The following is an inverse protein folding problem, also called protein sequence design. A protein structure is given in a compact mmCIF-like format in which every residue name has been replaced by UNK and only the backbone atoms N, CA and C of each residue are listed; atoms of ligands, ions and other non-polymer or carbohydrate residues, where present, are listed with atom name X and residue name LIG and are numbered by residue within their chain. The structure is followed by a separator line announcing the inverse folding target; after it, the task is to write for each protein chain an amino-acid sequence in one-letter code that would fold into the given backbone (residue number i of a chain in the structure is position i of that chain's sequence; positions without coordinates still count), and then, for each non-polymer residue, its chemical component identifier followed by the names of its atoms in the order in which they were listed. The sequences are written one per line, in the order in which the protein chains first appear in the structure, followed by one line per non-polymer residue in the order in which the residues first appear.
data_IF_840695343660
#
_entry.id   IF_840695343660
#
_cell.length_a   1.000
_cell.length_b   1.000
_cell.length_c   1.000
_cell.angle_alpha   90.00
_cell.angle_beta   90.00
_cell.angle_gamma   90.00
#
_symmetry.space_group_name_H-M   'P 1'
#
loop_
_entity.id
_entity.type
_entity.pdbx_description
1 polymer ?
#
# COMPACT_ATOMS: atom_id res chain seq x y z
N UNK A 1 -40.13 30.98 -15.70
CA UNK A 1 -39.89 30.46 -14.87
C UNK A 1 -39.99 28.94 -14.43
N UNK A 2 -39.84 28.08 -16.30
CA UNK A 2 -40.17 26.94 -16.62
C UNK A 2 -38.54 26.38 -16.08
N UNK A 3 -37.86 27.30 -17.07
CA UNK A 3 -36.64 27.31 -17.67
C UNK A 3 -35.03 27.09 -16.23
N UNK A 4 -35.85 27.36 -15.58
CA UNK A 4 -34.74 27.09 -13.79
C UNK A 4 -35.04 26.61 -13.36
N UNK A 5 -36.49 26.06 -13.34
CA UNK A 5 -36.96 24.67 -12.34
C UNK A 5 -36.06 23.66 -13.39
N UNK A 6 -36.32 23.21 -14.77
CA UNK A 6 -36.17 22.32 -15.05
C UNK A 6 -34.45 22.14 -15.36
N UNK A 7 -33.95 23.32 -14.98
CA UNK A 7 -32.37 23.19 -15.05
C UNK A 7 -31.78 22.49 -13.83
N UNK A 8 -32.29 23.04 -12.60
CA UNK A 8 -31.87 22.94 -11.39
C UNK A 8 -32.44 21.09 -11.24
N UNK A 9 -34.32 20.94 -11.89
CA UNK A 9 -34.16 19.25 -12.00
C UNK A 9 -32.93 18.39 -12.85
N UNK A 10 -32.44 19.02 -13.66
CA UNK A 10 -31.50 18.18 -14.61
C UNK A 10 -30.29 17.91 -13.50
N UNK A 11 -29.74 19.48 -13.33
CA UNK A 11 -28.36 19.46 -12.37
C UNK A 11 -28.60 18.69 -10.91
N UNK A 12 -29.42 18.19 -10.27
CA UNK A 12 -29.64 17.55 -9.20
C UNK A 12 -29.76 16.26 -9.46
N UNK A 13 -30.14 15.77 -10.68
CA UNK A 13 -30.51 14.40 -10.97
C UNK A 13 -28.84 14.03 -11.36
N UNK A 14 -28.19 14.86 -11.95
CA UNK A 14 -26.70 14.43 -12.13
C UNK A 14 -25.87 14.50 -11.12
N UNK A 15 -26.04 15.37 -10.11
CA UNK A 15 -25.37 15.35 -8.98
C UNK A 15 -25.80 13.64 -8.59
N UNK A 16 -26.84 13.48 -7.97
CA UNK A 16 -27.17 12.45 -7.62
C UNK A 16 -26.34 10.87 -8.22
N UNK A 17 -26.70 10.97 -9.44
CA UNK A 17 -25.74 10.00 -10.24
C UNK A 17 -24.27 9.82 -10.06
N UNK A 18 -23.74 10.93 -10.05
CA UNK A 18 -22.38 11.30 -10.02
C UNK A 18 -21.83 10.99 -8.42
N UNK A 19 -22.83 11.34 -7.40
CA UNK A 19 -22.68 10.83 -5.61
C UNK A 19 -22.67 9.39 -5.82
N UNK A 20 -23.43 8.91 -6.51
CA UNK A 20 -23.55 7.20 -6.32
C UNK A 20 -22.67 6.58 -6.98
N UNK A 21 -21.63 6.75 -7.84
CA UNK A 21 -21.18 6.22 -8.31
C UNK A 21 -19.79 7.03 -7.67
N UNK A 22 -19.73 7.80 -7.24
CA UNK A 22 -18.84 8.03 -6.10
C UNK A 22 -18.49 7.32 -5.12
N UNK A 23 -19.85 7.47 -4.62
CA UNK A 23 -19.88 6.23 -2.93
C UNK A 23 -19.86 4.56 -3.58
N UNK A 24 -20.02 4.36 -4.46
CA UNK A 24 -19.65 2.77 -5.42
C UNK A 24 -17.73 2.44 -5.04
N UNK A 25 -16.94 3.61 -5.47
CA UNK A 25 -15.72 3.64 -5.91
C UNK A 25 -15.64 3.73 -4.16
N UNK A 26 -15.86 5.44 -3.73
CA UNK A 26 -15.14 5.26 -2.34
C UNK A 26 -15.18 4.10 -1.12
N UNK A 27 -16.72 2.94 -1.74
CA UNK A 27 -16.73 2.01 -0.56
C UNK A 27 -15.92 0.53 -1.08
N UNK A 28 -15.63 0.52 -2.32
CA UNK A 28 -14.52 -0.66 -2.66
C UNK A 28 -13.03 -0.02 -2.49
N UNK A 29 -12.68 1.29 -2.16
CA UNK A 29 -11.04 1.90 -2.05
C UNK A 29 -11.02 1.34 -0.36
N UNK A 30 -12.40 1.83 0.66
CA UNK A 30 -11.75 1.40 2.12
C UNK A 30 -12.37 0.03 2.19
N UNK A 31 -13.20 -0.43 1.02
CA UNK A 31 -13.40 -1.93 1.68
C UNK A 31 -12.03 -3.15 1.82
N UNK A 32 -11.46 -2.65 0.53
CA UNK A 32 -9.59 -3.24 0.36
C UNK A 32 -8.90 -2.40 1.12
N UNK A 33 -8.89 -1.22 1.50
CA UNK A 33 -8.28 -0.55 2.66
C UNK A 33 -8.16 -1.47 3.84
N UNK A 34 -9.63 -1.87 4.29
CA UNK A 34 -9.23 -2.77 5.83
C UNK A 34 -9.31 -3.71 5.69
N UNK A 35 -8.89 -4.56 4.34
CA UNK A 35 -8.75 -6.07 4.31
C UNK A 35 -7.05 -5.42 4.26
N UNK A 36 -6.54 -4.76 3.88
CA UNK A 36 -4.80 -4.45 3.40
C UNK A 36 -4.69 -3.95 5.24
N UNK A 37 -4.87 -2.92 5.81
CA UNK A 37 -4.53 -2.66 7.59
C UNK A 37 -5.09 -4.17 7.96
N UNK A 38 -5.84 -4.98 7.98
CA UNK A 38 -5.79 -6.52 8.58
C UNK A 38 -4.66 -7.45 8.14
N UNK A 39 -3.76 -7.18 7.00
CA UNK A 39 -2.99 -7.65 6.84
C UNK A 39 -1.09 -6.90 7.66
N UNK A 40 -1.09 -6.11 7.86
CA UNK A 40 -0.37 -5.37 8.29
C UNK A 40 0.36 -5.54 9.87
N UNK A 41 1.51 -6.20 9.54
CA UNK A 41 1.80 -6.32 11.37
C UNK A 41 2.58 -5.32 11.75
N UNK A 42 3.01 -4.42 11.39
CA UNK A 42 3.57 -3.48 12.41
C UNK A 42 2.24 -2.06 12.70
N UNK A 43 2.59 -2.30 13.54
CA UNK A 43 1.79 -1.00 14.06
C UNK A 43 1.91 0.22 13.78
N UNK A 44 2.88 0.99 13.77
CA UNK A 44 3.00 2.75 13.12
C UNK A 44 2.45 2.59 11.74
N UNK A 45 3.05 1.88 10.72
CA UNK A 45 2.13 1.49 9.80
C UNK A 45 0.73 0.89 9.41
N UNK A 46 0.21 0.52 10.27
CA UNK A 46 -1.06 0.04 10.57
C UNK A 46 -1.83 1.53 10.51
N UNK A 47 -1.30 2.35 11.65
CA UNK A 47 -1.79 3.48 12.06
C UNK A 47 -1.62 4.60 11.10
N UNK A 48 -1.28 4.54 10.38
CA UNK A 48 -1.02 5.66 9.32
C UNK A 48 -1.29 5.20 7.97
N UNK A 49 -1.57 4.07 7.79
CA UNK A 49 -2.72 3.83 7.11
C UNK A 49 -4.61 3.93 7.10
N UNK A 50 -4.30 3.46 8.89
CA UNK A 50 -6.27 3.49 9.01
C UNK A 50 -6.08 5.34 9.04
N UNK A 51 -4.94 6.03 9.32
CA UNK A 51 -5.23 7.87 9.47
C UNK A 51 -5.14 8.10 8.14
N UNK A 52 -4.99 7.99 7.18
CA UNK A 52 -5.09 7.89 5.61
C UNK A 52 -6.03 7.41 4.80
N UNK A 53 -6.64 6.56 5.54
CA UNK A 53 -7.99 5.89 5.30
C UNK A 53 -9.24 6.94 5.98
N UNK A 54 -8.99 7.33 7.20
CA UNK A 54 -9.90 8.50 7.73
C UNK A 54 -9.85 9.78 7.00
N UNK A 55 -8.92 10.51 6.54
CA UNK A 55 -8.59 11.56 5.88
C UNK A 55 -9.68 11.21 4.74
N UNK A 56 -9.09 10.69 3.92
CA UNK A 56 -10.14 9.99 2.49
C UNK A 56 -11.32 9.83 3.44
N UNK A 57 -11.89 9.86 4.01
CA UNK A 57 -13.48 9.71 4.69
C UNK A 57 -13.86 10.81 5.02
N UNK A 58 -13.45 11.79 5.62
CA UNK A 58 -13.95 13.26 6.22
C UNK A 58 -13.68 13.63 5.02
N UNK A 59 -12.46 14.07 4.17
CA UNK A 59 -12.68 14.70 2.61
C UNK A 59 -13.91 14.15 1.91
N UNK A 60 -14.36 13.10 2.27
CA UNK A 60 -15.40 12.38 0.89
C UNK A 60 -16.65 13.37 1.53
N UNK A 61 -16.90 12.88 2.47
CA UNK A 61 -17.91 13.78 3.31
C UNK A 61 -18.03 15.04 3.32
N UNK A 62 -16.85 15.58 3.40
CA UNK A 62 -17.18 17.24 3.68
C UNK A 62 -17.35 17.81 1.65
N UNK A 63 -16.87 16.96 1.13
CA UNK A 63 -17.07 16.94 -0.46
C UNK A 63 -18.53 16.94 -1.04
N UNK A 64 -19.04 15.58 -0.63
CA UNK A 64 -20.37 15.40 -0.80
C UNK A 64 -21.43 16.19 -0.32
N UNK A 65 -20.92 16.95 1.26
CA UNK A 65 -22.29 18.35 1.66
C UNK A 65 -22.17 19.43 0.87
N UNK A 66 -20.91 19.46 0.59
CA UNK A 66 -20.64 21.11 0.04
C UNK A 66 -21.21 20.91 -1.66
N UNK A 67 -21.36 19.42 -2.07
CA UNK A 67 -22.04 19.60 -3.59
C UNK A 67 -23.53 19.59 -3.25
N UNK A 68 -24.03 18.82 -2.36
CA UNK A 68 -25.43 18.87 -1.68
C UNK A 68 -25.97 20.70 -1.82
N UNK A 69 -24.86 21.12 -1.15
CA UNK A 69 -25.23 22.51 -0.41
C UNK A 69 -25.22 23.36 -1.67
N UNK A 70 -24.60 23.37 -2.62
CA UNK A 70 -24.50 23.62 -4.07
C UNK A 70 -25.33 23.30 -5.14
N UNK A 71 -25.91 22.27 -5.05
CA UNK A 71 -27.30 22.28 -5.79
C UNK A 71 -28.51 22.30 -5.32
N UNK A 72 -28.40 22.72 -3.89
CA UNK A 72 -29.69 23.22 -3.54
C UNK A 72 -29.98 24.57 -3.43
N UNK A 73 -28.53 25.29 -3.39
CA UNK A 73 -28.74 26.59 -3.73
C UNK A 73 -27.43 26.73 -5.04
N UNK A 74 -27.60 27.08 -6.24
CA UNK A 74 -26.36 27.21 -7.24
C UNK A 74 -26.16 28.94 -7.47
N UNK A 75 -26.57 29.91 -6.52
CA UNK A 75 -27.05 31.17 -6.61
C UNK A 75 -25.25 31.84 -5.65
N UNK A 76 -25.10 30.89 -4.48
CA UNK A 76 -23.90 30.70 -3.75
C UNK A 76 -22.74 30.48 -4.56
N UNK A 77 -21.95 31.49 -4.99
CA UNK A 77 -20.88 31.63 -5.38
C UNK A 77 -19.38 31.52 -4.38
N UNK A 78 -19.67 31.26 -3.07
CA UNK A 78 -18.95 30.75 -2.09
C UNK A 78 -18.82 29.47 -1.92
N UNK A 79 -20.27 29.04 -2.47
CA UNK A 79 -20.11 27.45 -1.98
C UNK A 79 -19.07 26.80 -3.66
N UNK A 80 -19.03 27.30 -4.39
CA UNK A 80 -18.78 26.50 -5.72
C UNK A 80 -17.06 26.67 -5.66
N UNK A 81 -16.76 28.06 -5.16
CA UNK A 81 -15.19 28.30 -4.42
C UNK A 81 -14.45 26.70 -3.45
N UNK A 82 -15.18 26.98 -2.71
CA UNK A 82 -15.40 25.99 -1.16
C UNK A 82 -15.61 24.43 -1.90
N UNK A 83 -16.38 24.08 -3.10
CA UNK A 83 -16.47 22.69 -3.55
C UNK A 83 -15.54 22.41 -4.56
N UNK A 84 -14.57 23.40 -4.89
CA UNK A 84 -13.09 23.20 -5.79
C UNK A 84 -12.00 23.05 -4.47
N UNK A 85 -12.04 23.66 -3.65
CA UNK A 85 -11.26 23.02 -2.64
C UNK A 85 -11.40 22.07 -2.02
N UNK A 86 -12.52 21.55 -1.59
CA UNK A 86 -12.80 20.41 -0.79
C UNK A 86 -12.66 19.26 -1.50
N UNK A 87 -12.25 19.24 -3.50
CA UNK A 87 -12.36 18.09 -4.29
C UNK A 87 -10.50 18.32 -4.40
N UNK A 88 -10.19 19.18 -3.97
CA UNK A 88 -8.72 18.89 -4.00
C UNK A 88 -8.16 18.03 -3.20
N UNK A 89 -8.44 18.68 -1.86
CA UNK A 89 -8.26 17.95 -0.44
C UNK A 89 -8.61 16.33 -0.27
N UNK A 90 -9.65 16.11 -1.27
CA UNK A 90 -10.04 15.06 -0.72
C UNK A 90 -8.51 14.01 -2.45
N UNK A 91 -8.15 14.37 -3.01
CA UNK A 91 -7.26 13.96 -3.99
C UNK A 91 -5.99 13.60 -3.87
N UNK A 92 -5.68 14.88 -3.00
CA UNK A 92 -4.39 14.95 -2.24
C UNK A 92 -5.00 13.78 -1.04
N UNK A 93 -5.43 13.69 -0.29
CA UNK A 93 -6.17 12.41 0.30
C UNK A 93 -5.97 11.61 0.22
N UNK A 94 -6.29 10.91 -1.22
CA UNK A 94 -6.43 9.63 -2.42
C UNK A 94 -4.47 9.41 -2.71
N UNK A 95 -3.93 10.45 -2.94
CA UNK A 95 -2.45 10.48 -3.73
C UNK A 95 -1.93 10.09 -2.11
N UNK A 96 -1.79 10.43 -1.04
CA UNK A 96 -1.66 10.12 0.33
C UNK A 96 -1.89 9.06 0.26
N UNK A 97 -2.98 8.69 0.51
CA UNK A 97 -2.91 7.01 0.76
C UNK A 97 -2.51 6.13 -0.39
N UNK A 98 -2.37 6.44 -1.63
CA UNK A 98 -1.81 5.41 -2.78
C UNK A 98 -0.37 5.06 -2.11
N UNK A 99 0.31 6.70 -1.85
CA UNK A 99 1.78 6.46 -1.25
C UNK A 99 2.51 5.38 -0.01
N UNK A 100 1.19 5.37 1.30
CA UNK A 100 1.19 4.66 2.22
C UNK A 100 0.90 3.28 1.18
N UNK A 101 0.11 3.10 0.75
CA UNK A 101 0.19 1.64 0.17
C UNK A 101 1.33 1.19 -1.11
N UNK A 102 1.86 2.11 -1.57
CA UNK A 102 3.58 1.57 -2.37
C UNK A 102 4.69 1.53 -1.61
N UNK A 103 4.79 2.67 -0.11
CA UNK A 103 5.50 2.37 0.87
C UNK A 103 5.43 0.57 1.36
N UNK A 104 3.89 0.56 2.02
CA UNK A 104 3.94 -0.98 2.27
C UNK A 104 4.05 -1.91 1.21
N UNK A 105 3.73 -2.11 0.40
CA UNK A 105 3.89 -3.06 -0.66
C UNK A 105 5.68 -3.44 -0.87
N UNK A 106 6.27 -2.24 -0.65
CA UNK A 106 8.04 -2.57 -0.41
C UNK A 106 8.50 -3.06 1.19
N UNK A 107 7.89 -2.66 1.79
CA UNK A 107 8.10 -3.07 3.10
C UNK A 107 7.71 -4.74 3.22
N UNK A 108 6.52 -4.87 3.02
CA UNK A 108 5.86 -5.95 2.69
C UNK A 108 6.74 -6.89 1.97
N UNK A 109 7.42 -6.39 1.26
CA UNK A 109 8.19 -7.67 -0.02
C UNK A 109 9.15 -7.90 0.80
N UNK A 110 10.41 -7.06 1.01
CA UNK A 110 11.59 -6.66 1.43
C UNK A 110 11.67 -7.76 2.31
N UNK A 111 10.34 -7.76 3.75
CA UNK A 111 10.57 -8.61 4.69
C UNK A 111 9.96 -9.64 4.63
N UNK A 112 9.09 -10.26 3.46
CA UNK A 112 9.11 -11.74 3.04
C UNK A 112 10.14 -12.01 2.47
N UNK A 113 11.28 -11.62 2.04
CA UNK A 113 12.24 -12.62 1.23
C UNK A 113 13.22 -12.76 2.20
N UNK A 114 13.43 -12.06 3.23
CA UNK A 114 14.34 -12.29 4.17
C UNK A 114 14.24 -13.18 5.26
N UNK A 115 12.66 -13.14 5.63
CA UNK A 115 11.72 -14.39 6.45
C UNK A 115 12.14 -15.77 5.82
N UNK A 116 11.63 -16.04 4.18
CA UNK A 116 11.88 -17.12 3.21
C UNK A 116 13.12 -17.49 3.03
N UNK A 117 14.10 -16.54 3.41
CA UNK A 117 15.73 -17.19 3.27
C UNK A 117 15.97 -17.46 4.96
N UNK A 118 15.56 -17.00 5.98
CA UNK A 118 16.07 -17.37 7.31
C UNK A 118 15.04 -18.86 7.33
N UNK A 119 13.98 -19.02 6.58
CA UNK A 119 13.39 -20.23 6.76
C UNK A 119 13.97 -21.53 5.84
N UNK A 120 14.29 -21.14 4.64
CA UNK A 120 15.47 -21.93 4.23
C UNK A 120 16.63 -22.73 4.43
N UNK A 121 17.36 -21.45 5.51
CA UNK A 121 18.91 -22.33 6.37
C UNK A 121 18.30 -22.53 6.92
N UNK A 122 17.03 -22.28 8.16
CA UNK A 122 16.76 -23.63 8.99
C UNK A 122 16.71 -24.70 8.22
N UNK A 123 15.83 -24.90 7.67
CA UNK A 123 15.28 -26.11 6.87
C UNK A 123 16.52 -26.79 6.64
N UNK A 124 17.88 -26.79 5.91
CA UNK A 124 18.86 -26.66 5.60
C UNK A 124 19.40 -27.26 6.68
N UNK A 125 19.43 -26.41 7.69
CA UNK A 125 20.28 -27.08 9.17
C UNK A 125 19.58 -28.35 9.66
N UNK A 126 18.22 -28.12 10.09
CA UNK A 126 17.83 -29.70 9.91
C UNK A 126 17.71 -30.67 9.45
N UNK A 127 17.34 -30.56 7.84
CA UNK A 127 18.08 -31.58 6.72
C UNK A 127 19.42 -32.07 7.04
N UNK A 128 20.58 -31.49 7.72
CA UNK A 128 21.85 -31.91 8.38
C UNK A 128 21.64 -32.85 9.89
N UNK A 129 20.85 -32.14 10.43
CA UNK A 129 20.79 -32.62 11.69
C UNK A 129 19.86 -34.27 11.74
N UNK A 130 19.22 -33.98 10.52
CA UNK A 130 18.85 -35.55 10.24
C UNK A 130 19.49 -36.78 9.24
N UNK A 131 21.10 -36.01 9.52
CA UNK A 131 21.57 -37.20 8.94
C UNK A 131 21.30 -37.75 7.75
N UNK A 132 20.84 -37.64 7.02
CA UNK A 132 20.18 -37.59 5.75
C UNK A 132 21.26 -37.82 4.70
N UNK A 133 22.36 -38.66 4.18
CA UNK A 133 23.62 -38.29 3.59
C UNK A 133 23.08 -39.38 2.39
N UNK A 134 22.53 -38.87 1.08
CA UNK A 134 22.76 -39.51 -0.26
C UNK A 134 24.15 -40.09 -1.04
N UNK A 135 24.02 -41.34 -1.61
CA UNK A 135 24.96 -41.22 -2.54
C UNK A 135 25.59 -40.49 -3.37
N UNK A 136 26.39 -40.29 -3.54
CA UNK A 136 26.88 -39.42 -4.90
C UNK A 136 27.64 -40.25 -6.02
N UNK A 137 27.59 -39.90 -7.09
CA UNK A 137 28.44 -40.62 -8.09
C UNK A 137 29.79 -39.49 -8.59
N UNK A 138 29.54 -38.34 -8.17
CA UNK A 138 30.35 -37.05 -7.87
C UNK A 138 32.19 -37.61 -7.28
N UNK A 139 33.01 -37.38 -8.25
CA UNK A 139 34.50 -37.07 -7.73
C UNK A 139 34.54 -36.28 -6.40
N UNK A 140 35.19 -37.06 -5.70
CA UNK A 140 35.67 -36.06 -4.33
C UNK A 140 36.36 -34.24 -4.34
N UNK A 141 37.68 -34.49 -5.16
CA UNK A 141 37.42 -33.52 -5.68
C UNK A 141 36.54 -32.18 -6.65
N UNK A 142 36.05 -32.82 -7.27
CA UNK A 142 34.31 -32.02 -7.88
C UNK A 142 34.46 -31.24 -6.83
N UNK A 143 33.79 -32.41 -5.90
CA UNK A 143 32.41 -31.76 -4.93
C UNK A 143 33.17 -30.47 -3.72
N UNK A 144 34.36 -31.31 -3.52
CA UNK A 144 35.58 -30.01 -2.68
C UNK A 144 35.61 -28.43 -3.80
N UNK A 145 35.88 -28.69 -4.86
CA UNK A 145 36.02 -27.58 -5.83
C UNK A 145 34.63 -27.01 -5.66
N UNK A 146 33.41 -27.53 -5.71
CA UNK A 146 32.35 -26.78 -5.87
C UNK A 146 32.25 -25.46 -4.68
N UNK A 147 32.39 -26.53 -2.86
CA UNK A 147 32.32 -26.25 -2.07
C UNK A 147 33.59 -25.00 -1.72
N UNK A 148 35.15 -24.97 -2.09
CA UNK A 148 35.23 -23.90 -2.08
C UNK A 148 34.57 -22.66 -2.71
N UNK A 149 34.38 -23.06 -3.94
CA UNK A 149 33.44 -21.65 -4.76
C UNK A 149 32.47 -21.50 -4.22
N UNK A 150 31.18 -22.18 -3.61
CA UNK A 150 30.36 -21.61 -2.69
C UNK A 150 30.88 -21.22 -1.96
N UNK A 151 31.73 -21.15 -0.91
CA UNK A 151 32.25 -20.74 0.31
C UNK A 151 32.66 -19.25 0.28
N UNK A 152 33.63 -19.24 -1.27
CA UNK A 152 33.87 -18.01 -1.39
C UNK A 152 33.09 -17.04 -2.14
N UNK A 153 31.84 -17.26 -2.71
CA UNK A 153 30.81 -16.35 -2.74
C UNK A 153 30.02 -16.43 -1.94
N UNK A 154 30.21 -16.68 -0.58
CA UNK A 154 29.34 -16.75 0.43
C UNK A 154 30.13 -15.79 1.29
N UNK A 155 31.07 -15.65 1.32
CA UNK A 155 31.86 -14.65 2.20
C UNK A 155 31.62 -13.66 0.92
N UNK A 156 31.85 -13.07 -0.32
CA UNK A 156 31.84 -12.00 -0.97
C UNK A 156 30.22 -10.99 -0.73
N UNK A 157 29.62 -12.01 -0.44
CA UNK A 157 27.58 -11.85 -0.11
C UNK A 157 27.80 -11.35 1.10
N UNK A 158 28.17 -11.70 1.95
CA UNK A 158 28.53 -11.58 3.14
C UNK A 158 29.26 -9.87 3.74
N UNK A 159 29.95 -9.45 2.65
CA UNK A 159 29.94 -8.21 3.11
C UNK A 159 28.94 -7.35 2.37
N UNK A 160 28.65 -7.36 1.19
CA UNK A 160 27.24 -6.84 0.35
C UNK A 160 26.19 -6.74 1.45
N UNK A 161 25.95 -7.73 2.22
CA UNK A 161 24.55 -7.75 3.07
C UNK A 161 25.01 -7.26 4.54
N UNK A 162 26.15 -7.25 4.65
CA UNK A 162 27.11 -5.92 5.88
C UNK A 162 26.80 -4.30 5.93
N UNK A 163 27.06 -4.06 4.14
CA UNK A 163 27.45 -2.86 4.01
C UNK A 163 25.86 -1.94 3.70
N UNK A 164 25.27 -3.28 3.18
CA UNK A 164 23.23 -3.19 2.89
C UNK A 164 23.18 -2.19 4.16
N UNK A 165 23.15 -3.11 5.19
CA UNK A 165 22.30 -2.91 6.67
C UNK A 165 22.49 -2.01 6.85
N UNK A 166 23.85 -1.43 7.06
CA UNK A 166 24.91 0.03 7.41
C UNK A 166 24.13 1.22 6.76
N UNK A 167 23.89 1.19 5.39
CA UNK A 167 23.51 2.13 4.93
C UNK A 167 21.65 1.80 4.79
N UNK A 168 21.08 1.49 5.24
CA UNK A 168 19.87 1.42 5.73
C UNK A 168 19.50 1.79 7.02
N UNK A 169 20.31 2.01 8.09
CA UNK A 169 20.32 2.47 9.40
C UNK A 169 20.69 4.28 9.26
N UNK A 170 21.50 4.44 8.18
CA UNK A 170 21.43 5.82 8.10
C UNK A 170 20.81 6.62 7.53
N UNK A 171 19.56 6.44 7.01
CA UNK A 171 18.85 7.01 6.43
C UNK A 171 17.52 6.78 7.49
N UNK A 172 17.81 7.39 8.65
CA UNK A 172 16.58 7.89 9.61
C UNK A 172 17.22 8.81 10.37
#
# INVERSE_FOLDING_TARGET
TSDVVDSAEESTSELATSSKKFFTTFGNIFGVGIEIVGCIKDQEVQNNMVMSLKNVSMASSTLLVCGKTVASDPNVTHTKSQLSVDARVLKDSINDLINVCITLKITIHEQKDIDDVITNINNSTNELDAGHFPATSCPFDELLAKMIHAASQLNEHTTDVVVSAEESTTEL
#
